data_IF_073049478090
#
_entry.id   IF_073049478090
#
_cell.length_a   1.000
_cell.length_b   1.000
_cell.length_c   1.000
_cell.angle_alpha   90.00
_cell.angle_beta   90.00
_cell.angle_gamma   90.00
#
_symmetry.space_group_name_H-M   'P 1'
#
loop_
_entity.id
_entity.type
_entity.pdbx_description
1 polymer ?
#
# COMPACT_ATOMS: atom_id res chain seq x y z
N UNK A 1 16.61 -52.45 -16.89
CA UNK A 1 15.16 -51.95 -16.24
C UNK A 1 14.56 -51.61 -17.66
N UNK A 2 14.01 -51.67 -18.47
CA UNK A 2 12.32 -51.75 -18.48
C UNK A 2 11.85 -50.91 -17.32
N UNK A 3 10.59 -50.45 -18.17
CA UNK A 3 10.09 -50.33 -19.66
C UNK A 3 8.85 -49.27 -19.61
N UNK A 4 8.97 -48.43 -20.69
CA UNK A 4 7.58 -47.61 -21.04
C UNK A 4 6.21 -48.70 -20.89
N UNK A 5 4.93 -47.93 -20.88
CA UNK A 5 3.82 -48.33 -21.21
C UNK A 5 3.54 -46.58 -21.90
N UNK A 6 3.28 -46.63 -23.05
CA UNK A 6 2.80 -47.12 -23.99
C UNK A 6 0.97 -47.66 -23.92
N UNK A 7 0.24 -46.54 -24.45
CA UNK A 7 -1.36 -46.90 -24.91
C UNK A 7 -2.00 -47.58 -23.70
N UNK A 8 -3.00 -46.83 -23.79
CA UNK A 8 -4.28 -47.67 -23.63
C UNK A 8 -5.70 -46.48 -23.70
N UNK A 9 -6.56 -46.95 -24.49
CA UNK A 9 -8.09 -46.93 -24.93
C UNK A 9 -8.42 -45.00 -25.65
N UNK A 10 -8.84 -45.13 -27.20
CA UNK A 10 -9.75 -44.72 -27.27
C UNK A 10 -11.34 -44.61 -27.22
N UNK A 11 -11.62 -43.97 -26.36
CA UNK A 11 -13.59 -43.81 -26.26
C UNK A 11 -14.08 -42.84 -27.63
N UNK A 12 -14.60 -43.28 -28.35
CA UNK A 12 -15.80 -42.75 -29.25
C UNK A 12 -16.93 -42.54 -28.05
N UNK A 13 -17.15 -41.41 -27.67
CA UNK A 13 -18.56 -40.94 -27.67
C UNK A 13 -19.18 -40.24 -28.51
N UNK A 14 -20.22 -40.51 -29.12
CA UNK A 14 -20.97 -39.91 -30.18
C UNK A 14 -22.51 -39.20 -28.69
N UNK A 15 -22.56 -38.01 -29.29
CA UNK A 15 -24.12 -37.87 -29.16
C UNK A 15 -23.80 -36.48 -28.02
N UNK A 16 -24.39 -35.15 -28.63
CA UNK A 16 -26.05 -34.90 -28.28
C UNK A 16 -25.81 -33.11 -28.96
N UNK A 17 -27.13 -33.03 -29.60
CA UNK A 17 -27.25 -31.75 -30.11
C UNK A 17 -27.64 -30.83 -28.68
N UNK A 18 -26.93 -29.85 -28.21
CA UNK A 18 -26.99 -28.82 -27.02
C UNK A 18 -27.64 -27.33 -28.02
N UNK A 19 -28.91 -27.24 -28.01
CA UNK A 19 -29.77 -25.74 -27.72
C UNK A 19 -29.16 -24.65 -27.35
N UNK A 20 -28.58 -24.26 -27.76
CA UNK A 20 -27.91 -22.79 -27.41
C UNK A 20 -28.78 -22.10 -26.98
N UNK A 21 -28.76 -21.78 -25.53
CA UNK A 21 -29.19 -20.86 -24.54
C UNK A 21 -28.60 -19.44 -24.73
N UNK A 22 -28.71 -18.46 -24.77
CA UNK A 22 -27.69 -17.18 -24.74
C UNK A 22 -27.27 -17.71 -22.80
N UNK A 23 -26.03 -17.84 -23.49
CA UNK A 23 -25.07 -17.81 -22.23
C UNK A 23 -25.34 -16.10 -21.51
N UNK A 24 -26.00 -15.55 -20.07
CA UNK A 24 -26.03 -14.56 -19.57
C UNK A 24 -24.34 -14.33 -19.21
N UNK A 25 -23.48 -14.26 -20.00
CA UNK A 25 -22.05 -13.92 -19.62
C UNK A 25 -22.21 -12.98 -18.29
N UNK A 26 -21.52 -13.82 -17.02
CA UNK A 26 -21.49 -12.79 -16.28
C UNK A 26 -20.39 -11.72 -16.92
N UNK A 27 -20.85 -10.59 -16.79
CA UNK A 27 -20.02 -9.27 -17.26
C UNK A 27 -18.96 -9.24 -16.04
N UNK A 28 -17.78 -9.40 -16.23
CA UNK A 28 -16.46 -9.71 -15.38
C UNK A 28 -16.61 -8.48 -15.11
N UNK A 29 -17.13 -7.76 -13.88
CA UNK A 29 -16.96 -6.56 -13.27
C UNK A 29 -15.36 -6.63 -13.33
N UNK A 30 -15.34 -5.12 -14.10
CA UNK A 30 -14.28 -4.33 -14.42
C UNK A 30 -13.58 -3.84 -13.31
N UNK A 31 -12.71 -4.42 -12.82
CA UNK A 31 -11.89 -4.33 -11.70
C UNK A 31 -11.95 -2.56 -11.69
N UNK A 32 -12.74 -2.61 -10.18
CA UNK A 32 -12.59 -0.59 -10.23
C UNK A 32 -11.48 -0.96 -9.75
N UNK A 33 -10.50 0.54 -10.42
CA UNK A 33 -9.64 1.08 -10.28
C UNK A 33 -9.37 1.86 -9.25
N UNK A 34 -9.74 1.80 -8.34
CA UNK A 34 -10.12 2.08 -7.04
C UNK A 34 -8.92 2.51 -5.91
N UNK A 35 -8.58 3.29 -4.98
CA UNK A 35 -7.32 2.89 -4.11
C UNK A 35 -8.11 2.73 -3.00
N UNK A 36 -7.29 2.00 -2.23
CA UNK A 36 -7.91 1.67 -0.85
C UNK A 36 -7.42 2.72 0.07
N UNK A 37 -8.24 3.47 1.10
CA UNK A 37 -8.17 4.33 2.11
C UNK A 37 -7.37 3.55 3.15
N UNK A 38 -7.73 2.31 3.36
CA UNK A 38 -7.07 1.48 4.43
C UNK A 38 -6.02 1.24 4.31
N UNK A 39 -5.49 0.71 2.82
CA UNK A 39 -4.37 0.08 3.07
C UNK A 39 -3.43 1.57 2.57
N UNK A 40 -3.54 3.12 2.46
CA UNK A 40 -2.61 4.18 2.69
C UNK A 40 -2.57 4.29 4.29
N UNK A 41 -3.71 3.78 5.12
CA UNK A 41 -3.24 3.67 6.51
C UNK A 41 -2.65 2.89 6.48
N UNK A 42 -2.43 1.74 6.68
CA UNK A 42 -1.59 0.86 7.06
C UNK A 42 -0.45 1.38 6.42
N UNK A 43 -0.24 1.82 5.46
CA UNK A 43 1.14 2.04 4.49
C UNK A 43 1.54 3.33 5.29
N UNK A 44 1.35 4.29 5.76
CA UNK A 44 1.30 5.57 6.40
C UNK A 44 1.64 4.94 7.90
N UNK A 45 1.40 3.52 8.83
CA UNK A 45 1.55 3.25 10.04
C UNK A 45 3.12 2.97 9.87
N UNK A 46 2.91 2.07 8.47
CA UNK A 46 4.78 1.21 8.82
C UNK A 46 5.56 2.58 8.47
N UNK A 47 5.38 3.92 7.82
CA UNK A 47 6.46 4.68 8.04
C UNK A 47 6.91 5.26 9.47
N UNK A 48 5.11 5.56 9.71
CA UNK A 48 5.77 6.08 10.83
C UNK A 48 6.82 5.63 11.27
N UNK A 49 6.20 4.24 11.93
CA UNK A 49 7.23 3.19 12.60
C UNK A 49 8.82 3.04 12.24
N UNK A 50 9.00 3.34 11.06
CA UNK A 50 10.04 3.28 10.38
C UNK A 50 11.07 4.52 11.29
N UNK A 51 10.08 5.64 10.72
CA UNK A 51 10.91 7.15 10.85
C UNK A 51 11.17 7.40 12.68
N UNK A 52 10.52 6.60 12.79
CA UNK A 52 10.50 6.34 14.73
C UNK A 52 12.03 5.58 15.40
N UNK A 53 12.55 5.26 14.49
CA UNK A 53 13.50 4.76 14.60
C UNK A 53 15.03 5.45 13.59
N UNK A 54 14.56 6.43 12.63
CA UNK A 54 15.51 7.29 12.77
C UNK A 54 15.89 8.46 13.90
N UNK A 55 17.47 8.95 13.42
CA UNK A 55 17.54 10.08 14.38
C UNK A 55 18.50 10.93 13.11
N UNK A 56 19.09 12.19 13.04
CA UNK A 56 19.36 13.25 12.85
C UNK A 56 20.56 12.58 11.94
N UNK A 57 21.25 11.62 12.57
CA UNK A 57 22.87 11.12 12.60
C UNK A 57 22.36 10.10 11.46
N UNK A 58 21.36 9.05 11.29
CA UNK A 58 21.26 8.07 10.44
C UNK A 58 21.54 8.15 8.92
N UNK A 59 21.97 7.43 8.14
CA UNK A 59 22.29 7.78 6.96
C UNK A 59 21.44 7.47 6.07
N UNK A 60 21.09 7.86 4.99
CA UNK A 60 19.99 8.56 4.20
C UNK A 60 20.30 7.97 2.46
N UNK A 61 19.40 8.17 1.50
CA UNK A 61 19.87 8.39 0.36
C UNK A 61 19.36 10.03 0.07
N UNK A 62 20.22 10.33 -1.15
CA UNK A 62 19.92 11.79 -1.54
C UNK A 62 18.99 12.60 -1.84
N UNK A 63 17.50 12.56 -1.57
CA UNK A 63 16.16 13.30 -2.14
C UNK A 63 15.24 12.41 -1.21
N UNK A 64 15.67 11.29 0.00
CA UNK A 64 14.90 10.55 0.45
C UNK A 64 13.97 11.48 1.24
N UNK A 65 12.94 11.56 2.05
CA UNK A 65 11.94 12.38 3.14
C UNK A 65 11.58 11.66 3.97
N UNK A 66 11.72 11.94 5.35
CA UNK A 66 11.24 11.34 6.54
C UNK A 66 10.78 12.63 7.56
N UNK A 67 10.18 11.71 8.38
CA UNK A 67 9.84 12.44 9.62
C UNK A 67 10.83 12.17 10.76
N UNK A 68 11.76 12.47 10.91
CA UNK A 68 12.50 12.64 11.75
C UNK A 68 13.35 13.24 13.36
N UNK A 69 12.48 12.93 14.15
CA UNK A 69 12.14 12.95 15.55
C UNK A 69 11.22 14.20 15.52
N UNK A 70 10.29 13.92 14.83
CA UNK A 70 8.89 14.99 14.86
C UNK A 70 9.26 16.35 13.65
N UNK A 71 9.94 16.22 13.14
CA UNK A 71 10.26 17.49 12.10
C UNK A 71 10.33 16.74 10.50
N UNK A 72 9.65 17.26 10.03
CA UNK A 72 9.91 17.27 8.47
C UNK A 72 11.26 17.11 7.87
N UNK A 73 12.00 16.06 7.67
CA UNK A 73 13.54 16.32 7.32
C UNK A 73 13.37 15.59 5.29
N UNK A 74 14.57 16.47 4.82
CA UNK A 74 14.73 16.02 3.62
C UNK A 74 16.52 15.23 3.51
N UNK A 75 17.13 14.15 3.15
CA UNK A 75 17.96 13.70 2.83
C UNK A 75 19.20 14.77 1.73
N UNK A 76 20.04 15.15 2.29
CA UNK A 76 20.65 15.79 1.26
C UNK A 76 22.58 15.64 2.09
N UNK A 77 23.33 14.80 0.78
CA UNK A 77 24.96 14.45 0.96
C UNK A 77 24.81 13.44 2.30
N UNK A 78 23.71 12.21 1.89
CA UNK A 78 23.71 11.09 2.97
C UNK A 78 22.98 11.66 4.41
N UNK A 79 22.90 12.89 4.87
CA UNK A 79 22.16 13.03 5.97
C UNK A 79 20.96 13.93 6.17
N UNK A 80 20.61 13.67 7.13
CA UNK A 80 18.85 14.58 7.37
C UNK A 80 19.26 15.89 7.66
N UNK A 81 18.59 16.90 6.59
CA UNK A 81 18.13 17.92 6.90
C UNK A 81 16.64 18.41 8.21
N UNK A 82 16.82 18.62 8.87
CA UNK A 82 15.65 18.81 9.47
C UNK A 82 15.08 20.33 10.22
N UNK A 83 13.58 20.30 9.40
CA UNK A 83 12.99 21.39 9.13
C UNK A 83 12.03 20.78 10.21
N UNK A 84 12.18 21.60 11.18
CA UNK A 84 10.90 21.78 12.68
C UNK A 84 9.51 22.56 12.02
N UNK A 85 8.71 21.53 12.32
CA UNK A 85 6.81 22.17 12.12
C UNK A 85 7.03 23.23 13.34
N UNK A 86 5.86 24.12 13.18
CA UNK A 86 5.52 25.25 13.26
C UNK A 86 4.99 24.55 15.23
N UNK A 87 5.20 25.04 16.11
CA UNK A 87 4.72 24.96 17.56
C UNK A 87 3.91 24.32 17.65
N UNK A 88 3.76 23.32 18.85
CA UNK A 88 2.09 22.16 18.11
C UNK A 88 1.82 21.18 17.35
N UNK A 89 2.83 21.12 16.47
CA UNK A 89 2.80 20.03 15.63
C UNK A 89 3.60 19.24 15.43
N UNK A 90 3.66 18.07 14.62
CA UNK A 90 4.85 16.97 14.86
C UNK A 90 4.49 16.42 13.16
N UNK A 91 5.79 16.43 12.34
CA UNK A 91 5.81 15.54 11.30
C UNK A 91 5.32 13.86 11.51
N UNK A 92 4.35 13.75 10.52
CA UNK A 92 3.57 12.24 10.58
C UNK A 92 3.80 11.92 8.84
N UNK A 93 3.81 10.14 8.52
CA UNK A 93 3.40 10.12 7.10
C UNK A 93 2.13 10.00 7.18
N UNK A 94 0.94 10.26 6.84
CA UNK A 94 -0.47 10.18 6.66
C UNK A 94 -1.14 9.62 5.62
N UNK A 95 -2.29 8.85 5.50
CA UNK A 95 -3.00 8.42 4.79
C UNK A 95 -3.00 9.45 3.72
N UNK A 96 -3.11 9.15 2.20
CA UNK A 96 -3.94 9.78 1.20
C UNK A 96 -5.29 9.74 1.26
N UNK A 97 -6.01 10.61 0.29
CA UNK A 97 -7.45 10.67 0.30
C UNK A 97 -8.25 10.35 -0.64
N UNK A 98 -7.75 11.07 -1.33
CA UNK A 98 -8.13 10.86 -3.08
C UNK A 98 -7.52 10.44 -4.07
N UNK A 99 -5.87 9.40 -4.05
CA UNK A 99 -5.45 8.60 -4.25
C UNK A 99 -4.53 7.89 -3.35
N UNK A 100 -3.94 6.77 -4.39
CA UNK A 100 -3.05 5.49 -3.22
C UNK A 100 -1.87 6.31 -3.07
N UNK A 101 -1.17 6.14 -1.86
CA UNK A 101 -0.19 6.42 -1.07
C UNK A 101 -0.23 7.44 0.09
N UNK A 102 0.71 7.85 0.26
CA UNK A 102 1.23 8.48 1.73
C UNK A 102 1.82 9.63 1.41
N UNK A 103 1.67 10.65 2.41
CA UNK A 103 1.95 12.36 2.21
C UNK A 103 2.92 12.69 3.62
N UNK A 104 4.12 12.94 3.90
CA UNK A 104 4.46 13.54 4.99
C UNK A 104 3.93 14.97 4.84
N UNK A 105 3.53 15.31 6.40
CA UNK A 105 2.79 17.34 6.72
C UNK A 105 3.53 16.76 8.58
N UNK A 106 3.28 18.44 8.40
CA UNK A 106 3.13 18.77 9.84
C UNK A 106 1.73 18.94 10.55
N UNK A 107 1.39 18.31 11.54
CA UNK A 107 0.16 17.88 11.66
C UNK A 107 0.05 17.99 13.40
N UNK A 108 -1.37 18.54 14.35
CA UNK A 108 -1.29 17.73 15.82
C UNK A 108 -1.29 16.28 15.17
N UNK A 109 -0.76 15.58 16.62
CA UNK A 109 -1.09 13.87 17.11
C UNK A 109 -2.85 13.73 16.52
N UNK A 110 -3.85 14.73 17.71
CA UNK A 110 -5.20 14.33 17.62
C UNK A 110 -6.15 14.66 16.07
N UNK A 111 -5.14 15.29 14.98
CA UNK A 111 -5.88 15.71 13.60
C UNK A 111 -5.24 14.29 12.83
N UNK A 112 -3.65 14.06 13.15
CA UNK A 112 -2.93 12.75 12.53
C UNK A 112 -3.97 11.37 13.06
N UNK A 113 -4.02 10.88 14.22
CA UNK A 113 -4.99 10.16 14.46
C UNK A 113 -6.14 9.73 14.01
N UNK A 114 -6.85 11.42 14.05
CA UNK A 114 -7.87 10.85 13.37
C UNK A 114 -8.24 10.80 11.68
N UNK A 115 -7.17 11.00 11.07
CA UNK A 115 -6.67 10.72 9.60
C UNK A 115 -6.78 9.10 9.68
N UNK A 116 -5.93 8.33 10.46
CA UNK A 116 -6.17 7.03 10.31
C UNK A 116 -6.89 6.28 10.86
N UNK A 117 -8.68 6.76 12.04
CA UNK A 117 -9.46 6.05 12.01
C UNK A 117 -10.26 6.35 10.55
N UNK A 118 -10.10 7.61 10.08
CA UNK A 118 -11.13 7.60 8.63
C UNK A 118 -10.46 6.93 7.47
N UNK A 119 -9.18 6.49 7.28
CA UNK A 119 -9.02 5.41 6.66
C UNK A 119 -9.26 4.28 7.13
N UNK A 120 -10.40 4.08 7.90
CA UNK A 120 -10.02 2.65 9.00
C UNK A 120 -9.38 1.90 9.47
N UNK A 121 -8.34 2.32 10.10
CA UNK A 121 -7.20 1.73 10.68
C UNK A 121 -7.35 2.23 12.24
N UNK A 122 -7.11 1.59 13.24
CA UNK A 122 -6.28 2.29 14.38
C UNK A 122 -5.43 2.45 14.83
N UNK A 123 -5.14 3.85 15.60
CA UNK A 123 -3.73 4.59 16.07
C UNK A 123 -2.76 4.88 14.76
N UNK A 124 -1.84 5.73 14.92
CA UNK A 124 -1.18 5.89 13.85
C UNK A 124 0.43 6.92 14.52
#
# INVERSE_FOLDING_TARGET
MISKPLFCAITLALSTLTNGAPALYPRASNTTTGFSQMQNGLDAQKLNAQFATLTANSTCTDGDQACVAGSFSQCIGSTWALQACSSGLSCFALPLVTKAGTSLACDTLSDAQARFVAAGVSGG
#
